data_IF_334169082984
#
_entry.id   IF_334169082984
#
_cell.length_a   1.000
_cell.length_b   1.000
_cell.length_c   1.000
_cell.angle_alpha   90.00
_cell.angle_beta   90.00
_cell.angle_gamma   90.00
#
_symmetry.space_group_name_H-M   'P 1'
#
loop_
_entity.id
_entity.type
_entity.pdbx_description
1 polymer ?
#
# COMPACT_ATOMS: atom_id res chain seq x y z
N UNK A 1 -10.22 -60.47 30.53
CA UNK A 1 -8.81 -59.57 30.71
C UNK A 1 -8.73 -59.31 29.68
N UNK A 2 -9.35 -58.24 28.62
CA UNK A 2 -9.53 -57.48 27.55
C UNK A 2 -10.30 -56.20 27.10
N UNK A 3 -10.13 -55.05 28.03
CA UNK A 3 -10.91 -54.01 28.15
C UNK A 3 -10.09 -52.80 28.69
N UNK A 4 -8.68 -53.39 29.63
CA UNK A 4 -8.41 -51.91 30.08
C UNK A 4 -6.98 -51.80 29.73
N UNK A 5 -6.51 -52.17 28.47
CA UNK A 5 -4.85 -52.17 28.25
C UNK A 5 -5.19 -51.39 26.48
N UNK A 6 -6.34 -50.81 26.23
CA UNK A 6 -6.30 -49.80 24.98
C UNK A 6 -6.66 -48.28 25.83
N UNK A 7 -6.84 -47.74 26.82
CA UNK A 7 -6.99 -46.79 27.25
C UNK A 7 -5.84 -46.04 27.46
N UNK A 8 -4.54 -46.78 28.13
CA UNK A 8 -3.60 -45.82 28.60
C UNK A 8 -2.07 -46.79 27.46
N UNK A 9 -2.76 -47.20 26.43
CA UNK A 9 -1.15 -46.42 25.31
C UNK A 9 -2.13 -45.32 24.66
N UNK A 10 -2.87 -44.54 24.80
CA UNK A 10 -3.69 -43.67 23.91
C UNK A 10 -3.23 -42.52 25.12
N UNK A 11 -3.62 -42.65 26.29
CA UNK A 11 -2.58 -41.14 26.69
C UNK A 11 -1.24 -41.27 27.16
N UNK A 12 -0.90 -42.35 27.06
CA UNK A 12 0.73 -42.23 26.60
C UNK A 12 1.02 -41.79 25.29
N UNK A 13 0.47 -41.53 24.00
CA UNK A 13 0.99 -41.15 23.02
C UNK A 13 0.52 -39.71 22.67
N UNK A 14 -0.40 -38.98 23.53
CA UNK A 14 -0.96 -37.41 23.72
C UNK A 14 0.14 -37.10 24.53
N UNK A 15 1.01 -37.53 25.58
CA UNK A 15 2.33 -36.86 26.67
C UNK A 15 3.37 -36.99 25.67
N UNK A 16 3.63 -37.99 24.61
CA UNK A 16 4.70 -37.74 23.68
C UNK A 16 4.46 -36.59 22.96
N UNK A 17 3.88 -36.72 22.18
CA UNK A 17 3.78 -35.42 21.43
C UNK A 17 3.49 -34.34 21.69
N UNK A 18 3.51 -34.25 23.44
CA UNK A 18 3.71 -32.49 23.81
C UNK A 18 4.96 -31.83 24.11
N UNK A 19 6.03 -33.08 24.42
CA UNK A 19 6.81 -32.91 24.89
C UNK A 19 8.43 -32.97 23.94
N UNK A 20 8.12 -32.98 22.79
CA UNK A 20 8.82 -33.25 21.43
C UNK A 20 8.47 -32.15 20.35
N UNK A 21 7.42 -31.35 20.57
CA UNK A 21 6.79 -29.92 20.31
C UNK A 21 7.48 -28.65 20.08
N UNK A 22 7.85 -28.83 21.98
CA UNK A 22 8.37 -27.96 22.44
C UNK A 22 9.79 -27.34 22.32
N UNK A 23 10.26 -28.51 21.67
CA UNK A 23 12.03 -28.01 21.19
C UNK A 23 12.43 -28.26 19.98
N UNK A 24 11.51 -27.91 19.41
CA UNK A 24 11.88 -27.67 17.62
C UNK A 24 11.49 -25.93 17.59
N UNK A 25 10.82 -25.37 18.33
CA UNK A 25 10.48 -23.74 18.54
C UNK A 25 11.84 -22.98 18.78
N UNK A 26 12.92 -23.62 19.40
CA UNK A 26 14.03 -22.60 19.34
C UNK A 26 15.06 -22.60 18.37
N UNK A 27 14.96 -23.55 16.74
CA UNK A 27 15.96 -22.66 15.75
C UNK A 27 15.46 -22.51 14.64
N UNK A 28 14.26 -21.22 14.66
CA UNK A 28 14.22 -20.31 13.71
C UNK A 28 14.25 -18.62 14.32
N UNK A 29 15.40 -18.73 14.23
CA UNK A 29 15.92 -16.93 14.49
C UNK A 29 15.51 -16.45 13.57
N UNK A 30 13.73 -16.00 13.87
CA UNK A 30 12.92 -14.75 13.65
C UNK A 30 13.61 -13.36 14.73
N UNK A 31 14.83 -13.18 13.60
CA UNK A 31 15.56 -11.81 13.94
C UNK A 31 14.14 -11.67 14.73
N UNK A 32 13.92 -10.37 15.58
CA UNK A 32 13.13 -9.22 15.95
C UNK A 32 13.17 -8.61 14.70
N UNK A 33 12.31 -8.22 13.58
CA UNK A 33 12.50 -6.93 12.94
C UNK A 33 11.60 -6.18 13.93
N UNK A 34 13.20 -5.48 14.23
CA UNK A 34 12.72 -4.55 15.01
C UNK A 34 12.02 -3.46 14.18
N UNK A 35 10.54 -3.22 14.95
CA UNK A 35 10.07 -2.23 14.28
C UNK A 35 10.30 -1.14 13.62
N UNK A 36 10.96 -0.82 12.36
CA UNK A 36 11.52 0.20 12.14
C UNK A 36 10.49 1.64 12.66
N UNK A 37 10.81 1.77 13.79
CA UNK A 37 10.17 3.45 14.29
C UNK A 37 10.29 4.41 12.72
N UNK A 38 9.04 5.12 12.89
CA UNK A 38 9.05 6.07 11.24
C UNK A 38 10.17 7.14 11.31
N UNK A 39 10.54 7.06 10.57
CA UNK A 39 11.92 8.27 10.65
C UNK A 39 11.36 9.12 10.66
N UNK A 40 12.17 10.32 11.05
CA UNK A 40 12.13 12.21 10.73
C UNK A 40 11.70 12.35 9.50
N UNK A 41 11.13 13.10 8.65
CA UNK A 41 11.19 13.83 7.84
C UNK A 41 11.61 14.90 7.41
N UNK A 42 11.67 16.11 8.22
CA UNK A 42 12.44 16.97 8.52
C UNK A 42 13.32 17.52 9.94
N UNK A 43 14.21 18.28 9.96
CA UNK A 43 14.68 18.20 11.12
C UNK A 43 15.19 19.93 10.89
N UNK A 44 15.31 20.36 12.40
CA UNK A 44 16.38 21.46 12.38
C UNK A 44 17.92 21.96 13.37
N UNK A 45 18.60 21.72 12.68
CA UNK A 45 19.82 21.91 13.05
C UNK A 45 20.93 23.15 12.83
N UNK A 46 21.63 22.94 14.25
CA UNK A 46 22.90 24.59 13.91
C UNK A 46 24.09 23.81 13.59
N UNK A 47 24.85 24.35 13.01
CA UNK A 47 26.40 23.63 12.77
C UNK A 47 27.50 24.75 12.82
N UNK A 48 28.59 24.70 13.24
CA UNK A 48 29.91 24.73 13.50
C UNK A 48 31.01 24.01 12.44
N UNK A 49 31.38 24.93 11.15
CA UNK A 49 32.27 23.92 10.18
C UNK A 49 34.10 24.66 10.38
N UNK A 50 34.53 23.71 10.78
CA UNK A 50 36.32 23.80 11.02
C UNK A 50 37.02 22.86 9.88
N UNK A 51 38.27 23.15 10.29
CA UNK A 51 39.51 22.37 8.79
C UNK A 51 39.75 21.22 10.11
N UNK A 52 39.85 21.42 11.20
CA UNK A 52 40.72 20.13 11.68
C UNK A 52 39.74 19.68 12.59
N UNK A 53 39.81 18.53 12.99
CA UNK A 53 39.29 17.69 14.21
C UNK A 53 39.42 17.94 15.68
N UNK A 54 40.59 18.44 15.89
CA UNK A 54 40.93 19.06 17.06
C UNK A 54 40.44 20.05 17.53
N UNK A 55 39.87 21.18 16.24
CA UNK A 55 39.23 22.41 16.63
C UNK A 55 37.73 21.93 17.14
N UNK A 56 37.27 21.02 16.48
CA UNK A 56 36.16 20.54 16.55
C UNK A 56 35.85 19.89 17.79
N UNK A 57 36.79 18.93 18.74
CA UNK A 57 36.91 18.00 19.80
C UNK A 57 36.78 19.55 20.48
N UNK A 58 38.06 20.70 20.79
CA UNK A 58 37.81 21.63 21.48
C UNK A 58 36.68 22.22 21.43
N UNK A 59 36.11 22.21 20.89
CA UNK A 59 34.40 22.87 21.07
C UNK A 59 33.34 21.70 21.59
N UNK A 60 33.81 20.76 20.78
CA UNK A 60 32.54 19.55 22.01
C UNK A 60 33.01 19.73 23.31
N UNK A 61 34.37 19.88 23.76
CA UNK A 61 34.16 19.92 25.42
C UNK A 61 34.19 21.25 25.53
N UNK A 62 34.30 22.19 24.83
CA UNK A 62 33.34 23.79 25.75
C UNK A 62 31.91 23.82 25.45
N UNK A 63 31.25 22.90 24.92
CA UNK A 63 30.14 22.94 24.50
C UNK A 63 29.34 22.03 25.83
N UNK A 64 29.62 20.88 25.60
CA UNK A 64 29.47 19.87 26.94
C UNK A 64 28.94 20.15 28.12
N UNK A 65 27.75 20.20 28.40
CA UNK A 65 27.57 20.40 30.10
C UNK A 65 26.86 21.76 30.01
N UNK A 66 27.52 22.67 29.03
CA UNK A 66 26.95 24.39 29.48
C UNK A 66 25.89 24.50 29.59
N UNK A 67 25.23 25.16 30.97
CA UNK A 67 23.73 25.44 30.76
C UNK A 67 23.03 26.71 29.73
N UNK A 68 23.95 27.22 29.25
CA UNK A 68 23.50 28.02 28.01
C UNK A 68 23.64 27.54 26.59
N UNK A 69 23.81 26.15 26.41
CA UNK A 69 24.64 25.30 25.34
C UNK A 69 24.57 26.24 23.68
N UNK A 70 23.42 26.66 23.79
CA UNK A 70 22.65 27.43 22.65
C UNK A 70 23.00 28.77 22.29
N UNK A 71 23.34 29.17 23.59
CA UNK A 71 24.18 30.78 23.16
C UNK A 71 25.60 30.65 23.10
N UNK A 72 26.14 30.14 23.76
CA UNK A 72 27.66 29.75 23.58
C UNK A 72 27.87 28.99 22.09
N UNK A 73 27.12 28.16 21.72
CA UNK A 73 26.94 27.64 20.42
C UNK A 73 26.61 28.65 19.45
N UNK A 74 26.07 30.00 19.54
CA UNK A 74 25.89 30.67 18.36
C UNK A 74 27.07 31.63 18.44
N UNK A 75 27.53 31.66 19.76
CA UNK A 75 28.62 32.73 19.73
C UNK A 75 29.76 31.77 19.13
N UNK A 76 30.41 30.76 19.43
CA UNK A 76 31.47 30.23 18.95
C UNK A 76 31.16 30.32 17.50
N UNK A 77 30.17 29.59 16.73
CA UNK A 77 29.48 29.35 15.26
C UNK A 77 30.17 31.17 14.78
N UNK A 78 29.40 32.39 15.33
CA UNK A 78 29.67 33.48 14.92
C UNK A 78 31.37 33.65 14.44
N UNK A 79 32.28 33.27 15.57
CA UNK A 79 33.65 33.52 15.83
C UNK A 79 34.02 32.69 14.72
N UNK A 80 33.99 31.10 14.74
CA UNK A 80 35.17 30.12 14.37
C UNK A 80 34.41 29.85 13.12
N UNK A 81 33.27 29.83 12.90
CA UNK A 81 32.65 28.90 11.89
C UNK A 81 32.88 29.60 10.50
N UNK A 82 33.58 28.53 9.46
CA UNK A 82 33.72 28.55 8.40
C UNK A 82 32.28 28.90 7.46
N UNK A 83 31.50 27.74 7.68
CA UNK A 83 29.84 28.26 6.79
C UNK A 83 29.19 29.49 6.83
N UNK A 84 28.75 30.29 5.86
CA UNK A 84 27.82 31.19 5.95
C UNK A 84 26.91 31.14 6.68
N UNK A 85 26.83 30.48 7.25
CA UNK A 85 25.20 30.21 8.10
C UNK A 85 25.98 30.67 9.99
N UNK A 86 27.53 30.73 10.07
CA UNK A 86 28.12 31.09 11.34
C UNK A 86 27.61 32.73 11.50
N UNK A 87 27.27 33.74 10.74
CA UNK A 87 26.34 34.94 11.07
C UNK A 87 24.76 35.36 11.56
N UNK A 88 24.30 33.71 11.67
CA UNK A 88 23.01 33.42 12.25
C UNK A 88 23.20 32.53 13.27
N UNK A 89 24.60 32.29 14.04
CA UNK A 89 25.03 31.34 14.96
C UNK A 89 24.67 30.25 15.13
N UNK A 90 24.86 29.80 12.96
CA UNK A 90 25.57 28.62 13.08
C UNK A 90 23.82 27.73 12.70
N UNK A 91 23.22 28.79 12.62
CA UNK A 91 21.63 28.18 12.31
C UNK A 91 21.53 27.91 11.00
N UNK A 92 20.57 26.19 10.44
CA UNK A 92 19.97 26.00 9.11
C UNK A 92 18.62 26.26 8.95
N UNK A 93 18.61 26.71 9.89
CA UNK A 93 16.54 26.18 9.86
C UNK A 93 15.79 24.80 9.81
N UNK A 94 15.06 24.85 9.15
CA UNK A 94 14.05 23.25 9.21
C UNK A 94 14.32 22.90 7.65
N UNK A 95 15.31 21.73 7.46
CA UNK A 95 15.28 21.05 6.51
C UNK A 95 14.38 19.72 6.42
N UNK A 96 14.21 19.41 5.21
CA UNK A 96 14.18 17.93 4.62
C UNK A 96 15.48 16.61 4.51
N UNK A 97 14.95 15.43 4.99
CA UNK A 97 15.96 14.52 4.54
C UNK A 97 16.79 14.43 2.90
N UNK A 98 17.67 14.25 2.75
CA UNK A 98 18.65 14.20 1.54
C UNK A 98 18.85 15.79 0.95
N UNK A 99 18.94 16.59 1.48
CA UNK A 99 18.82 18.05 1.40
C UNK A 99 20.74 18.82 1.59
N UNK A 100 21.07 17.71 2.35
CA UNK A 100 22.53 17.49 3.00
C UNK A 100 23.48 16.75 2.48
N UNK A 101 24.76 16.69 2.72
CA UNK A 101 25.57 16.02 2.37
C UNK A 101 25.13 14.67 3.12
N UNK A 102 25.13 12.93 2.36
CA UNK A 102 24.83 11.99 2.62
C UNK A 102 26.06 11.77 4.58
N UNK A 103 26.39 12.50 4.87
CA UNK A 103 27.38 12.12 6.26
C UNK A 103 26.68 13.05 7.20
N UNK A 104 26.33 14.47 6.82
CA UNK A 104 25.73 15.16 7.42
C UNK A 104 24.10 14.68 7.75
N UNK A 105 23.34 14.68 6.70
CA UNK A 105 22.38 13.89 7.08
C UNK A 105 21.62 13.00 8.07
N UNK A 106 22.89 11.93 7.43
CA UNK A 106 22.56 10.73 8.50
C UNK A 106 23.04 11.12 10.35
N UNK A 107 24.15 11.92 9.90
CA UNK A 107 24.09 12.21 11.46
C UNK A 107 23.34 13.44 12.10
N UNK A 108 22.38 14.24 11.70
CA UNK A 108 21.22 15.00 12.11
C UNK A 108 19.95 14.36 12.36
N UNK A 109 19.64 13.35 11.15
CA UNK A 109 18.68 12.29 11.63
C UNK A 109 18.48 11.08 12.04
N UNK A 110 19.41 10.38 11.99
CA UNK A 110 19.73 8.92 12.74
C UNK A 110 19.90 9.19 14.86
N UNK A 111 20.73 10.17 14.93
CA UNK A 111 21.21 10.45 15.74
C UNK A 111 20.39 10.88 17.37
N UNK A 112 20.35 11.04 18.27
CA UNK A 112 19.55 11.77 19.37
C UNK A 112 19.54 13.42 19.40
N UNK A 113 18.71 13.65 19.38
CA UNK A 113 18.36 15.24 19.58
C UNK A 113 19.20 15.94 20.83
N UNK A 114 19.13 17.06 20.38
CA UNK A 114 19.59 18.09 21.98
C UNK A 114 21.13 17.56 22.74
N UNK A 115 21.88 16.52 21.37
CA UNK A 115 23.18 16.36 21.82
C UNK A 115 24.21 16.51 20.42
N UNK A 116 25.12 17.31 20.94
CA UNK A 116 26.56 17.36 20.17
C UNK A 116 27.21 16.10 19.53
N UNK A 117 27.27 16.12 18.29
CA UNK A 117 27.99 15.01 17.22
C UNK A 117 28.91 15.87 16.56
N UNK A 118 30.40 15.05 16.42
CA UNK A 118 30.88 15.86 15.32
C UNK A 118 30.87 14.88 13.97
N UNK A 119 30.71 15.58 12.77
CA UNK A 119 30.89 14.39 11.66
C UNK A 119 31.93 15.34 10.47
N UNK A 120 32.62 14.30 9.66
CA UNK A 120 33.27 14.77 8.34
C UNK A 120 32.59 14.81 7.62
N UNK A 121 33.24 15.56 6.55
CA UNK A 121 32.48 15.79 5.29
C UNK A 121 33.37 16.60 4.14
N UNK A 122 33.16 16.42 2.72
CA UNK A 122 34.23 16.87 2.11
C UNK A 122 34.66 18.69 2.23
N UNK A 123 33.91 19.32 3.04
CA UNK A 123 33.69 20.28 3.55
C UNK A 123 35.05 20.83 5.26
N UNK A 124 34.93 20.17 5.67
CA UNK A 124 36.13 19.86 7.20
C UNK A 124 35.38 19.02 7.92
N UNK A 125 35.24 19.52 9.20
CA UNK A 125 34.73 18.73 9.91
C UNK A 125 33.43 20.00 10.68
N UNK A 126 32.41 19.12 11.17
CA UNK A 126 31.47 19.88 11.06
C UNK A 126 30.86 19.13 12.55
N UNK A 127 31.10 20.30 13.72
CA UNK A 127 29.99 20.37 14.84
C UNK A 127 28.32 20.51 14.73
N UNK A 128 27.59 19.26 15.10
CA UNK A 128 26.02 19.52 15.07
C UNK A 128 25.35 19.17 16.14
N UNK A 129 24.39 20.54 16.38
CA UNK A 129 23.61 20.55 17.43
C UNK A 129 21.95 20.09 16.56
N UNK A 130 21.09 19.29 16.80
CA UNK A 130 19.69 19.25 16.32
C UNK A 130 18.98 19.05 17.60
N UNK A 131 18.31 20.76 17.22
CA UNK A 131 17.14 21.33 17.80
C UNK A 131 16.37 20.35 18.30
N UNK A 132 15.35 19.84 16.59
CA UNK A 132 13.77 19.40 16.72
C UNK A 132 14.19 18.61 15.78
N UNK A 133 13.86 17.04 15.88
CA UNK A 133 13.41 16.06 14.78
C UNK A 133 11.61 16.72 14.22
N UNK A 134 11.60 16.57 13.16
CA UNK A 134 10.05 16.63 12.41
C UNK A 134 9.34 15.54 11.74
N UNK A 135 8.49 15.27 12.32
CA UNK A 135 7.54 14.49 11.33
C UNK A 135 6.85 15.32 10.39
N UNK A 136 6.67 14.99 9.29
CA UNK A 136 5.55 16.12 7.97
C UNK A 136 3.94 15.18 8.65
N UNK A 137 3.27 16.00 9.35
CA UNK A 137 2.15 15.82 9.91
C UNK A 137 1.29 15.65 8.61
N UNK A 138 1.25 14.43 8.41
CA UNK A 138 0.05 14.05 7.03
C UNK A 138 -1.17 14.42 7.57
N UNK A 139 -1.48 15.44 7.18
CA UNK A 139 -3.14 16.48 7.69
C UNK A 139 -4.18 15.53 8.21
N UNK A 140 -4.07 15.98 9.79
CA UNK A 140 -4.88 15.90 11.01
C UNK A 140 -6.22 16.08 10.73
N UNK A 141 -7.22 15.00 10.13
CA UNK A 141 -8.52 14.80 10.02
C UNK A 141 -8.74 14.19 11.59
N UNK A 142 -8.87 14.99 12.39
CA UNK A 142 -8.77 14.99 14.12
C UNK A 142 -9.83 13.78 14.55
N UNK A 143 -10.52 13.25 13.68
CA UNK A 143 -11.56 11.90 13.84
C UNK A 143 -10.71 10.61 13.56
N UNK A 144 -9.38 10.70 13.01
CA UNK A 144 -8.81 9.17 13.30
C UNK A 144 -7.64 9.05 13.75
N UNK A 145 -7.25 10.32 14.61
CA UNK A 145 -6.56 10.47 15.67
C UNK A 145 -7.25 9.93 16.76
N UNK A 146 -8.25 10.47 17.31
CA UNK A 146 -9.31 10.09 18.63
C UNK A 146 -9.44 8.75 18.17
N UNK A 147 -10.14 8.36 16.74
CA UNK A 147 -10.79 6.80 16.97
C UNK A 147 -9.33 5.86 16.77
N UNK A 148 -7.92 5.94 16.68
CA UNK A 148 -7.12 5.25 16.83
C UNK A 148 -6.82 4.97 18.31
N UNK A 149 -6.97 6.32 18.74
CA UNK A 149 -6.95 5.85 20.44
C UNK A 149 -7.77 5.67 21.08
N UNK A 150 -9.14 5.39 21.28
CA UNK A 150 -10.24 4.78 21.02
C UNK A 150 -10.47 3.30 20.80
N UNK A 151 -10.00 2.88 20.06
CA UNK A 151 -9.99 1.81 19.45
C UNK A 151 -8.67 0.99 19.93
N UNK A 152 -7.65 1.34 20.03
CA UNK A 152 -6.21 1.05 21.23
C UNK A 152 -6.89 0.83 22.29
N UNK A 153 -7.23 1.47 22.80
CA UNK A 153 -7.87 1.58 24.43
C UNK A 153 -8.70 0.34 24.43
N UNK A 154 -10.01 0.51 23.77
CA UNK A 154 -11.17 -0.75 23.65
C UNK A 154 -10.43 -1.82 22.85
N UNK A 155 -9.29 -2.35 22.43
CA UNK A 155 -8.63 -3.07 21.67
C UNK A 155 -8.58 -4.13 22.62
N UNK A 156 -8.29 -4.07 23.76
CA UNK A 156 -7.97 -5.83 24.63
C UNK A 156 -9.64 -5.93 24.84
N UNK A 157 -10.61 -4.90 25.18
CA UNK A 157 -11.49 -5.22 25.42
C UNK A 157 -12.48 -5.95 24.16
N UNK A 158 -12.36 -5.80 23.15
CA UNK A 158 -13.01 -6.10 21.55
C UNK A 158 -12.22 -7.02 21.03
N UNK A 159 -11.36 -7.87 21.65
CA UNK A 159 -10.70 -8.96 20.46
C UNK A 159 -11.13 -10.22 21.14
N UNK A 160 -11.64 -10.08 22.34
CA UNK A 160 -12.11 -11.52 22.78
C UNK A 160 -13.32 -11.70 22.58
N UNK A 161 -14.05 -10.63 22.23
CA UNK A 161 -15.59 -10.00 21.32
C UNK A 161 -15.02 -10.53 20.10
N UNK A 162 -14.15 -10.36 19.83
CA UNK A 162 -14.27 -10.61 17.94
C UNK A 162 -13.89 -11.81 17.91
N UNK A 163 -12.53 -12.54 18.87
CA UNK A 163 -12.87 -13.86 18.53
C UNK A 163 -14.10 -14.82 18.91
N UNK A 164 -14.93 -14.46 20.11
CA UNK A 164 -16.32 -14.76 20.16
C UNK A 164 -16.99 -14.86 18.51
N UNK A 165 -17.14 -13.39 18.19
CA UNK A 165 -18.12 -13.94 16.89
C UNK A 165 -17.16 -14.25 15.98
N UNK A 166 -16.27 -14.63 15.53
CA UNK A 166 -15.23 -15.32 14.61
C UNK A 166 -15.58 -16.71 14.68
N UNK A 167 -15.40 -17.64 16.15
CA UNK A 167 -15.88 -18.18 16.95
C UNK A 167 -17.47 -18.83 16.15
N UNK A 168 -18.31 -17.57 16.46
CA UNK A 168 -19.93 -18.17 16.36
C UNK A 168 -19.72 -17.98 14.85
N UNK A 169 -19.11 -16.84 13.80
CA UNK A 169 -19.31 -17.00 12.60
C UNK A 169 -18.37 -17.23 11.37
N UNK A 170 -17.16 -17.91 12.25
CA UNK A 170 -16.47 -18.61 11.06
C UNK A 170 -16.92 -19.75 10.34
N UNK A 171 -17.90 -20.22 10.78
CA UNK A 171 -18.17 -21.03 9.69
C UNK A 171 -19.30 -20.42 8.55
N UNK A 172 -19.04 -19.05 8.03
CA UNK A 172 -19.79 -18.43 7.10
C UNK A 172 -19.36 -17.85 6.43
N UNK A 173 -18.16 -17.36 6.29
CA UNK A 173 -16.85 -16.82 4.83
C UNK A 173 -15.65 -17.53 4.67
N UNK A 174 -16.15 -19.20 4.05
CA UNK A 174 -16.04 -19.80 3.18
C UNK A 174 -16.23 -18.93 1.48
N UNK A 175 -15.17 -18.26 1.02
CA UNK A 175 -14.96 -18.11 -0.11
C UNK A 175 -16.21 -17.00 -0.45
N UNK A 176 -15.66 -15.72 -0.44
CA UNK A 176 -15.94 -14.63 -1.03
C UNK A 176 -15.09 -14.55 -2.59
N UNK A 177 -15.89 -15.93 -3.30
CA UNK A 177 -15.85 -16.19 -4.72
C UNK A 177 -16.18 -14.67 -5.70
N UNK A 178 -15.14 -14.16 -6.35
CA UNK A 178 -15.35 -13.08 -6.94
C UNK A 178 -16.63 -14.10 -8.13
N UNK A 179 -17.41 -13.25 -8.33
CA UNK A 179 -18.66 -13.67 -9.06
C UNK A 179 -18.19 -14.30 -10.63
N UNK A 180 -19.42 -14.73 -11.43
CA UNK A 180 -18.67 -15.01 -12.46
C UNK A 180 -18.53 -13.34 -13.33
N UNK A 181 -17.51 -13.31 -14.17
CA UNK A 181 -17.05 -11.96 -14.77
C UNK A 181 -17.32 -12.13 -16.34
N UNK A 182 -17.82 -11.83 -16.78
CA UNK A 182 -18.35 -11.99 -18.62
C UNK A 182 -16.70 -10.51 -19.29
N UNK A 183 -16.44 -11.09 -20.06
CA UNK A 183 -15.98 -10.16 -21.43
C UNK A 183 -16.92 -10.05 -22.40
N UNK A 184 -16.82 -8.85 -22.86
CA UNK A 184 -17.77 -8.84 -23.98
C UNK A 184 -17.50 -7.05 -24.88
N UNK A 185 -17.57 -7.74 -26.14
CA UNK A 185 -17.85 -6.55 -27.23
C UNK A 185 -19.00 -6.05 -27.79
N UNK A 186 -19.47 -4.78 -28.13
CA UNK A 186 -20.66 -4.17 -28.37
C UNK A 186 -20.65 -3.40 -29.67
N UNK A 187 -21.50 -3.35 -30.46
CA UNK A 187 -21.79 -2.33 -31.37
C UNK A 187 -22.86 -1.52 -30.58
N UNK A 188 -22.89 -0.46 -30.64
CA UNK A 188 -24.08 0.43 -30.43
C UNK A 188 -24.60 1.58 -31.02
N UNK A 189 -25.46 1.31 -32.21
CA UNK A 189 -26.82 2.08 -33.01
C UNK A 189 -27.74 2.56 -32.63
N UNK A 190 -28.50 3.37 -33.33
CA UNK A 190 -29.43 4.19 -33.00
C UNK A 190 -30.94 3.04 -33.72
N UNK A 191 -31.05 2.57 -34.80
CA UNK A 191 -32.13 1.88 -35.01
C UNK A 191 -32.15 0.55 -35.46
N UNK A 192 -33.14 -0.05 -35.51
CA UNK A 192 -33.30 -1.38 -34.93
C UNK A 192 -33.08 -2.19 -36.29
N UNK A 193 -32.93 -1.56 -37.38
CA UNK A 193 -32.83 -1.52 -38.58
C UNK A 193 -31.39 -2.18 -38.95
N UNK A 194 -30.28 -0.97 -38.65
CA UNK A 194 -28.96 -1.28 -38.59
C UNK A 194 -28.30 -2.14 -37.65
N UNK A 195 -29.27 -2.18 -36.34
CA UNK A 195 -28.52 -3.54 -35.83
C UNK A 195 -28.83 -5.09 -36.22
N UNK A 196 -29.95 -4.93 -37.38
CA UNK A 196 -30.23 -6.48 -37.86
C UNK A 196 -29.41 -6.72 -38.60
N UNK A 197 -29.00 -5.78 -39.87
CA UNK A 197 -28.11 -5.17 -40.61
C UNK A 197 -26.41 -6.65 -40.10
N UNK A 198 -26.08 -5.61 -39.12
CA UNK A 198 -25.02 -5.42 -38.86
C UNK A 198 -25.14 -7.40 -38.24
N UNK A 199 -25.82 -7.11 -37.31
CA UNK A 199 -26.40 -8.77 -36.97
C UNK A 199 -26.21 -10.00 -37.60
N UNK A 200 -26.36 -9.81 -39.20
CA UNK A 200 -26.70 -11.00 -40.56
C UNK A 200 -24.89 -10.58 -40.92
N UNK A 201 -24.65 -9.26 -40.63
CA UNK A 201 -22.67 -9.77 -41.57
C UNK A 201 -21.91 -9.82 -40.87
N UNK A 202 -21.88 -9.84 -39.22
CA UNK A 202 -21.08 -10.75 -38.06
C UNK A 202 -21.39 -12.32 -38.14
N UNK A 203 -22.97 -13.05 -38.51
CA UNK A 203 -23.32 -14.20 -38.29
C UNK A 203 -22.68 -15.05 -39.64
N UNK A 204 -22.50 -14.14 -41.16
CA UNK A 204 -22.08 -14.78 -42.14
C UNK A 204 -20.68 -14.85 -42.35
N UNK A 205 -19.86 -13.81 -41.16
CA UNK A 205 -18.64 -14.00 -41.65
C UNK A 205 -17.50 -15.29 -41.08
N UNK A 206 -16.41 -15.42 -41.60
CA UNK A 206 -15.96 -16.77 -41.02
C UNK A 206 -15.02 -16.24 -39.77
N UNK A 207 -15.32 -14.97 -39.65
CA UNK A 207 -14.14 -14.38 -38.08
C UNK A 207 -14.87 -13.72 -37.83
N UNK A 208 -16.09 -13.76 -37.19
CA UNK A 208 -17.42 -12.89 -36.22
C UNK A 208 -16.53 -11.94 -35.62
N UNK A 209 -15.48 -12.30 -34.45
CA UNK A 209 -15.03 -11.47 -33.69
C UNK A 209 -13.85 -9.99 -34.58
N UNK A 210 -13.69 -10.62 -35.50
CA UNK A 210 -12.35 -9.05 -36.65
C UNK A 210 -13.64 -8.86 -36.94
N UNK A 211 -14.73 -8.86 -37.66
CA UNK A 211 -16.00 -8.35 -37.78
C UNK A 211 -16.47 -7.36 -37.67
N UNK A 212 -16.68 -7.84 -36.14
CA UNK A 212 -17.45 -6.92 -34.94
C UNK A 212 -16.54 -5.51 -34.88
N UNK A 213 -15.06 -5.97 -34.52
CA UNK A 213 -14.10 -5.05 -34.53
C UNK A 213 -14.22 -3.79 -35.32
N UNK A 214 -13.98 -4.42 -36.64
CA UNK A 214 -13.76 -3.28 -38.05
C UNK A 214 -15.51 -3.07 -37.91
N UNK A 215 -16.59 -3.57 -37.90
CA UNK A 215 -17.85 -2.05 -37.46
C UNK A 215 -17.69 -2.02 -36.50
N UNK A 216 -17.48 -2.20 -35.38
CA UNK A 216 -17.94 -1.42 -34.53
C UNK A 216 -16.67 0.04 -34.40
N UNK A 217 -15.58 -0.03 -34.73
CA UNK A 217 -14.79 0.94 -35.18
C UNK A 217 -15.56 2.03 -35.80
N UNK A 218 -16.04 1.62 -36.91
CA UNK A 218 -16.77 2.33 -38.25
C UNK A 218 -17.73 3.39 -37.88
N UNK A 219 -18.90 2.03 -37.30
CA UNK A 219 -20.04 2.54 -37.06
C UNK A 219 -21.39 2.91 -35.26
N UNK A 220 -20.01 2.47 -34.52
CA UNK A 220 -20.36 2.13 -33.51
C UNK A 220 -20.42 3.85 -32.88
N UNK A 221 -21.68 4.17 -32.00
CA UNK A 221 -21.81 5.68 -31.21
C UNK A 221 -21.11 5.51 -30.09
N UNK A 222 -20.62 3.71 -29.38
CA UNK A 222 -19.88 4.13 -28.11
C UNK A 222 -18.70 4.43 -28.32
N UNK A 223 -18.17 5.04 -27.03
CA UNK A 223 -16.66 5.19 -26.90
C UNK A 223 -15.79 4.18 -26.82
N UNK A 224 -16.37 2.66 -27.07
CA UNK A 224 -15.61 1.46 -26.57
C UNK A 224 -15.40 1.19 -28.27
N UNK A 225 -15.53 1.84 -29.15
CA UNK A 225 -15.28 2.46 -30.90
C UNK A 225 -13.71 2.25 -31.08
N UNK A 226 -13.07 2.85 -30.35
CA UNK A 226 -11.74 2.60 -30.38
C UNK A 226 -10.62 1.41 -29.84
N UNK A 227 -11.27 0.79 -28.93
CA UNK A 227 -10.89 -0.59 -28.93
C UNK A 227 -11.71 -1.77 -29.70
N UNK A 228 -12.40 -1.18 -30.97
CA UNK A 228 -13.26 -2.54 -31.74
C UNK A 228 -14.45 -2.83 -31.13
N UNK A 229 -14.78 -1.93 -29.76
CA UNK A 229 -16.28 -2.09 -29.07
C UNK A 229 -15.92 -3.32 -27.98
N UNK A 230 -14.79 -3.38 -27.53
CA UNK A 230 -14.35 -3.91 -26.50
C UNK A 230 -14.55 -3.62 -25.27
N UNK A 231 -15.45 -3.78 -24.14
CA UNK A 231 -15.58 -3.55 -22.98
C UNK A 231 -14.46 -3.92 -22.00
N UNK A 232 -14.09 -4.99 -22.02
CA UNK A 232 -12.59 -5.25 -21.06
C UNK A 232 -14.12 -6.66 -20.54
N UNK A 233 -13.52 -6.54 -18.87
CA UNK A 233 -14.66 -7.81 -17.97
C UNK A 233 -15.10 -7.12 -17.19
N UNK A 234 -16.01 -7.31 -16.57
CA UNK A 234 -17.45 -7.17 -16.17
C UNK A 234 -17.90 -8.07 -15.09
N UNK A 235 -18.30 -7.98 -13.94
CA UNK A 235 -19.08 -8.55 -13.26
C UNK A 235 -20.53 -8.25 -13.55
N UNK A 236 -21.61 -9.04 -12.66
CA UNK A 236 -22.76 -8.69 -12.44
C UNK A 236 -22.93 -6.82 -11.85
N UNK A 237 -23.91 -6.56 -11.76
CA UNK A 237 -24.25 -5.67 -11.90
C UNK A 237 -23.76 -4.41 -12.47
N UNK A 238 -22.87 -4.29 -13.26
CA UNK A 238 -22.25 -3.55 -13.56
C UNK A 238 -22.84 -3.01 -15.00
N UNK A 239 -23.26 -3.64 -15.98
CA UNK A 239 -24.16 -3.16 -17.07
C UNK A 239 -25.39 -3.55 -16.87
N UNK A 240 -26.38 -2.21 -17.58
CA UNK A 240 -27.96 -2.32 -17.83
C UNK A 240 -28.36 -3.96 -18.04
N UNK A 241 -29.48 -3.72 -16.96
CA UNK A 241 -30.00 -5.16 -16.81
C UNK A 241 -30.17 -6.40 -18.32
N UNK A 242 -30.68 -5.58 -19.80
CA UNK A 242 -31.05 -6.37 -20.64
C UNK A 242 -29.31 -6.14 -21.21
N UNK A 243 -28.05 -5.87 -21.34
CA UNK A 243 -27.25 -6.25 -21.86
C UNK A 243 -26.31 -7.00 -20.74
N UNK A 244 -26.60 -6.85 -19.52
CA UNK A 244 -26.16 -7.84 -18.67
C UNK A 244 -26.65 -9.64 -18.85
N UNK A 245 -28.14 -9.33 -18.88
CA UNK A 245 -28.66 -10.88 -19.42
C UNK A 245 -28.43 -11.61 -20.51
N UNK A 246 -27.83 -10.72 -21.46
CA UNK A 246 -27.32 -11.80 -22.38
C UNK A 246 -25.89 -12.06 -22.34
N UNK A 247 -25.23 -11.26 -21.70
CA UNK A 247 -23.64 -11.23 -21.68
C UNK A 247 -23.63 -12.66 -20.66
N UNK A 248 -24.32 -12.84 -19.98
CA UNK A 248 -24.27 -14.35 -18.56
C UNK A 248 -25.09 -14.88 -18.76
N UNK A 249 -26.17 -15.26 -19.41
CA UNK A 249 -27.26 -16.22 -19.83
C UNK A 249 -26.97 -16.85 -21.73
N UNK A 250 -26.47 -16.10 -22.47
CA UNK A 250 -26.12 -16.54 -23.99
C UNK A 250 -24.78 -17.63 -23.71
N UNK A 251 -24.14 -17.94 -24.77
CA UNK A 251 -23.19 -18.99 -24.84
C UNK A 251 -22.09 -17.92 -25.38
N UNK A 252 -20.71 -18.71 -25.12
CA UNK A 252 -19.55 -17.56 -25.62
C UNK A 252 -19.67 -17.94 -26.93
N UNK A 253 -19.03 -16.52 -27.30
CA UNK A 253 -18.87 -16.82 -29.03
C UNK A 253 -20.73 -16.36 -30.04
N UNK A 254 -21.14 -16.29 -29.59
CA UNK A 254 -22.33 -15.76 -29.55
C UNK A 254 -23.09 -14.50 -29.79
N UNK A 255 -23.57 -13.68 -31.18
CA UNK A 255 -23.50 -12.88 -31.43
C UNK A 255 -25.47 -12.44 -31.06
N UNK A 256 -25.56 -11.65 -30.43
CA UNK A 256 -27.44 -11.23 -30.27
C UNK A 256 -27.53 -9.49 -29.79
N UNK A 257 -28.39 -9.13 -30.45
CA UNK A 257 -29.13 -7.55 -30.44
C UNK A 257 -29.66 -7.69 -29.39
N UNK A 258 -29.31 -6.62 -29.03
CA UNK A 258 -30.56 -6.08 -27.15
C UNK A 258 -30.91 -4.33 -27.42
N UNK A 259 -31.70 -4.54 -27.05
CA UNK A 259 -32.48 -2.84 -26.81
C UNK A 259 -32.21 -2.45 -25.45
N UNK A 260 -31.71 -0.98 -25.09
CA UNK A 260 -31.24 -0.33 -23.99
C UNK A 260 -31.75 1.44 -24.25
N UNK A 261 -31.77 1.53 -22.90
CA UNK A 261 -31.68 3.25 -22.74
C UNK A 261 -31.27 4.25 -23.81
N UNK A 262 -30.05 3.58 -24.51
CA UNK A 262 -29.02 4.29 -25.43
C UNK A 262 -29.16 3.99 -26.49
N UNK A 263 -30.26 3.04 -26.81
CA UNK A 263 -30.32 2.71 -28.63
C UNK A 263 -30.16 0.69 -28.41
N UNK A 264 -29.78 0.90 -29.82
CA UNK A 264 -29.65 -1.15 -29.85
C UNK A 264 -28.24 -1.35 -29.90
N UNK A 265 -28.14 -2.21 -29.27
CA UNK A 265 -26.46 -3.11 -28.90
C UNK A 265 -26.53 -4.33 -29.43
N UNK A 266 -25.56 -4.43 -30.47
CA UNK A 266 -25.43 -5.83 -30.45
C UNK A 266 -24.00 -6.45 -30.06
N UNK A 267 -24.09 -7.37 -29.40
CA UNK A 267 -23.29 -7.79 -28.16
C UNK A 267 -22.50 -8.89 -28.79
N UNK A 268 -21.69 -9.29 -28.62
CA UNK A 268 -20.59 -10.61 -28.72
C UNK A 268 -19.88 -11.06 -27.19
N UNK A 269 -19.93 -12.27 -26.64
CA UNK A 269 -19.72 -12.64 -25.18
C UNK A 269 -18.19 -13.21 -25.72
N UNK A 270 -16.82 -12.38 -25.20
CA UNK A 270 -15.69 -13.14 -25.46
C UNK A 270 -15.08 -14.54 -24.66
N UNK A 271 -16.00 -14.18 -23.51
CA UNK A 271 -15.14 -14.49 -22.26
C UNK A 271 -15.82 -14.76 -21.42
N UNK A 272 -16.15 -16.00 -20.25
CA UNK A 272 -16.62 -15.85 -19.11
C UNK A 272 -15.66 -16.56 -18.11
N UNK A 273 -15.28 -15.95 -16.96
CA UNK A 273 -14.45 -16.37 -16.02
C UNK A 273 -15.71 -16.13 -14.78
N UNK A 274 -14.68 -17.63 -13.92
CA UNK A 274 -15.70 -18.24 -12.67
C UNK A 274 -16.97 -18.80 -12.83
N UNK A 275 -17.53 -18.94 -13.91
CA UNK A 275 -18.76 -19.23 -14.13
C UNK A 275 -18.42 -21.32 -13.86
N UNK A 276 -19.12 -21.60 -12.60
CA UNK A 276 -19.18 -23.48 -12.40
C UNK A 276 -20.30 -23.46 -13.44
N UNK A 277 -19.39 -24.39 -14.90
CA UNK A 277 -20.61 -24.94 -15.68
C UNK A 277 -21.41 -25.90 -14.65
N UNK A 278 -22.54 -26.11 -14.58
CA UNK A 278 -23.57 -27.02 -13.73
C UNK A 278 -23.87 -28.16 -15.28
N UNK A 279 -23.13 -29.10 -15.22
CA UNK A 279 -23.34 -30.34 -15.86
C UNK A 279 -24.35 -30.99 -15.16
#
# INVERSE_FOLDING_TARGET
MAALGRRWLALCALLFLTLCGTTCLFATGVSAEVAAKPQPTTASASHILVDTEAEADDMMAQLEGHPKLLVEFAKLAQEKSKCPSGKKGGSLGSFGRGRMVPEFDRAVFEQEPHRLYKVQTQFGWHVIYTTQLGEEEESDDSLYRTFIIIMNKAAPFMTPLLLIIIMFFGQRTANKTKGPLARASHILVDTEKEADELLKQIQSADKPKAKLEELARAKSKCSSKKKGGDLGLFGRGQMVPPFEKVAFEKDVDSVHKVQTQFGWHVIMVTDRLGEKKNN
#
